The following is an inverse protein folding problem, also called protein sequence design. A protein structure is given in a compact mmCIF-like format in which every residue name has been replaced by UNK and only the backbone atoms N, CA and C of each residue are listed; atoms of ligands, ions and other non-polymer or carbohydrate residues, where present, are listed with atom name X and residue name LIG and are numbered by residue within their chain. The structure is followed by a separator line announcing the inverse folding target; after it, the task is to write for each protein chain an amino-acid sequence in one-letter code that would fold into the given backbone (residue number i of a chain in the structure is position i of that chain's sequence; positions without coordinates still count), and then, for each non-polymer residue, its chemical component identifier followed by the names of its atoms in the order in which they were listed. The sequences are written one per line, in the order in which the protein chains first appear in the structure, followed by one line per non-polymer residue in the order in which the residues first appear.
data_IF_641913204157
#
_entry.id   IF_641913204157
#
_cell.length_a   1.000
_cell.length_b   1.000
_cell.length_c   1.000
_cell.angle_alpha   90.00
_cell.angle_beta   90.00
_cell.angle_gamma   90.00
#
_symmetry.space_group_name_H-M   'P 1'
#
loop_
_entity.id
_entity.type
_entity.pdbx_description
1 polymer ?
#
# COMPACT_ATOMS: atom_id res chain seq x y z
N UNK A 1 -58.40 10.39 83.68
CA UNK A 1 -57.99 9.11 82.75
C UNK A 1 -57.84 10.43 81.03
N UNK A 2 -57.11 10.41 80.72
CA UNK A 2 -56.71 10.89 79.35
C UNK A 2 -54.98 11.15 79.24
N UNK A 3 -54.58 10.79 77.80
CA UNK A 3 -53.02 10.27 78.00
C UNK A 3 -52.42 11.15 77.30
N UNK A 4 -51.42 11.14 77.33
CA UNK A 4 -49.89 11.33 76.51
C UNK A 4 -49.91 10.76 75.43
N UNK A 5 -49.85 11.48 73.96
CA UNK A 5 -49.16 10.71 72.59
C UNK A 5 -47.53 11.50 72.30
N UNK A 6 -46.60 10.21 72.74
CA UNK A 6 -45.13 10.46 72.23
C UNK A 6 -45.15 10.17 70.91
N UNK A 7 -44.43 10.91 69.94
CA UNK A 7 -44.84 10.11 68.49
C UNK A 7 -43.39 9.66 68.03
N UNK A 8 -43.06 8.64 67.22
CA UNK A 8 -41.83 8.21 66.47
C UNK A 8 -41.84 8.55 64.80
N UNK A 9 -40.26 8.63 64.84
CA UNK A 9 -39.69 8.95 63.43
C UNK A 9 -39.31 8.29 62.44
N UNK A 10 -39.38 8.84 61.05
CA UNK A 10 -38.96 8.15 60.05
C UNK A 10 -39.06 6.64 60.07
N UNK A 11 -38.91 6.42 58.75
CA UNK A 11 -38.49 5.16 57.84
C UNK A 11 -38.30 5.44 56.20
N UNK A 12 -37.90 5.71 56.04
CA UNK A 12 -37.55 5.88 54.17
C UNK A 12 -37.00 4.70 54.52
N UNK A 13 -37.66 4.27 52.67
CA UNK A 13 -37.09 2.96 51.71
C UNK A 13 -36.91 3.61 50.47
N UNK A 14 -35.51 3.99 50.36
CA UNK A 14 -34.56 4.02 49.07
C UNK A 14 -34.39 2.67 48.49
N UNK A 15 -35.27 2.55 47.37
CA UNK A 15 -34.73 1.72 46.14
C UNK A 15 -33.70 2.66 45.32
N UNK A 16 -32.39 1.95 44.93
CA UNK A 16 -31.54 2.52 44.02
C UNK A 16 -31.74 1.44 43.00
N UNK A 17 -32.54 2.10 42.22
CA UNK A 17 -32.60 2.08 40.27
C UNK A 17 -31.32 1.41 39.85
N UNK A 18 -31.03 0.65 39.66
CA UNK A 18 -30.33 -0.14 39.03
C UNK A 18 -29.78 0.37 37.50
N UNK A 19 -29.16 1.65 37.18
CA UNK A 19 -28.87 1.69 35.93
C UNK A 19 -27.74 0.97 35.77
N UNK A 20 -28.07 0.18 35.10
CA UNK A 20 -26.90 -0.81 33.58
C UNK A 20 -25.97 -0.03 33.31
N UNK A 21 -24.47 0.29 33.46
CA UNK A 21 -23.36 0.40 33.69
C UNK A 21 -23.22 0.75 31.47
N UNK A 22 -23.42 1.80 31.42
CA UNK A 22 -23.69 2.87 29.82
C UNK A 22 -21.60 3.40 30.44
N UNK A 23 -20.98 2.69 29.13
CA UNK A 23 -19.50 3.00 29.33
C UNK A 23 -19.01 4.35 29.39
N UNK A 24 -18.41 5.23 30.54
CA UNK A 24 -18.31 6.26 30.56
C UNK A 24 -17.22 6.34 29.09
N UNK A 25 -17.85 8.08 28.70
CA UNK A 25 -16.82 8.38 27.63
C UNK A 25 -15.41 8.09 27.49
N UNK A 26 -15.25 8.24 28.91
CA UNK A 26 -13.39 8.34 29.52
C UNK A 26 -13.38 6.58 28.73
N UNK A 27 -13.78 5.13 29.52
CA UNK A 27 -13.69 4.01 28.74
C UNK A 27 -13.89 3.73 27.47
N UNK A 28 -14.50 4.52 26.73
CA UNK A 28 -14.56 4.37 25.28
C UNK A 28 -13.12 5.11 24.57
N UNK A 29 -12.51 6.49 25.45
CA UNK A 29 -11.51 6.70 24.66
C UNK A 29 -10.32 5.89 25.13
N UNK A 30 -10.47 5.30 25.95
CA UNK A 30 -8.79 4.64 26.40
C UNK A 30 -9.19 3.01 25.70
N UNK A 31 -10.26 2.79 25.70
CA UNK A 31 -10.84 1.61 24.68
C UNK A 31 -9.92 1.67 22.92
N UNK A 32 -10.42 3.07 22.89
CA UNK A 32 -9.56 3.51 21.51
C UNK A 32 -8.23 4.08 21.31
N UNK A 33 -7.68 4.27 22.69
CA UNK A 33 -6.28 4.70 22.45
C UNK A 33 -5.69 3.30 22.75
N UNK A 34 -6.33 1.97 23.13
CA UNK A 34 -5.47 0.82 23.43
C UNK A 34 -5.61 0.02 21.99
N UNK A 35 -6.56 0.05 21.00
CA UNK A 35 -6.87 -0.34 19.71
C UNK A 35 -5.80 0.03 18.96
N UNK A 36 -5.86 1.43 18.73
CA UNK A 36 -4.62 2.03 18.01
C UNK A 36 -3.63 1.61 18.28
N UNK A 37 -3.41 1.64 19.89
CA UNK A 37 -1.50 1.16 20.03
C UNK A 37 -1.36 -0.59 19.51
N UNK A 38 -2.20 -1.33 19.79
CA UNK A 38 -1.87 -2.32 19.03
C UNK A 38 -1.95 -2.18 17.65
N UNK A 39 -2.70 -2.11 16.68
CA UNK A 39 -2.65 -1.75 15.55
C UNK A 39 -1.39 -1.51 15.14
N UNK A 40 -1.12 0.36 15.80
CA UNK A 40 0.56 0.68 15.68
C UNK A 40 1.74 -0.17 16.13
N UNK A 41 1.25 -1.12 16.71
CA UNK A 41 2.57 -2.25 17.03
C UNK A 41 2.58 -3.78 16.38
N UNK A 42 1.29 -3.54 15.41
CA UNK A 42 1.07 -4.94 14.80
C UNK A 42 2.03 -4.22 13.57
N UNK A 43 1.76 -3.24 13.21
CA UNK A 43 2.53 -2.37 12.00
C UNK A 43 3.83 -2.16 12.41
N UNK A 44 4.97 -2.23 13.69
CA UNK A 44 5.81 -2.03 13.36
C UNK A 44 6.75 -2.62 14.05
N UNK A 45 5.99 -4.23 13.63
CA UNK A 45 6.66 -5.61 13.58
C UNK A 45 7.19 -5.53 12.48
N UNK A 46 8.58 -5.24 12.47
CA UNK A 46 9.30 -5.59 11.42
C UNK A 46 8.86 -6.68 10.77
N UNK A 47 8.17 -7.02 9.62
CA UNK A 47 8.42 -7.80 8.81
C UNK A 47 9.45 -8.28 8.24
N UNK A 48 9.67 -8.85 9.11
CA UNK A 48 11.40 -9.34 8.43
C UNK A 48 11.06 -10.46 6.69
N UNK A 49 11.14 -9.25 6.07
CA UNK A 49 10.90 -9.74 4.40
C UNK A 49 12.36 -9.80 4.25
N UNK A 50 12.80 -12.23 4.22
CA UNK A 50 13.85 -12.10 3.52
C UNK A 50 14.19 -11.20 2.42
N UNK A 51 15.40 -10.79 2.11
CA UNK A 51 16.21 -10.04 0.94
C UNK A 51 15.72 -10.50 -0.04
N UNK A 52 14.74 -10.42 -1.01
CA UNK A 52 14.36 -10.64 -1.77
C UNK A 52 15.15 -11.47 -3.23
N UNK A 53 15.18 -12.19 -3.26
CA UNK A 53 15.98 -13.55 -4.32
C UNK A 53 16.35 -12.25 -5.54
N UNK A 54 17.74 -11.59 -5.51
CA UNK A 54 18.27 -11.13 -6.53
C UNK A 54 19.12 -11.96 -7.15
N UNK A 55 18.66 -12.48 -8.45
CA UNK A 55 19.64 -13.41 -9.54
C UNK A 55 20.67 -12.38 -10.07
N UNK A 56 22.72 -12.88 -9.12
CA UNK A 56 23.63 -11.93 -9.46
C UNK A 56 23.40 -12.01 -11.16
N UNK A 57 24.00 -10.74 -11.43
CA UNK A 57 24.47 -10.60 -12.68
C UNK A 57 23.72 -10.84 -14.04
N UNK A 58 22.42 -10.46 -13.83
CA UNK A 58 21.68 -10.51 -15.16
C UNK A 58 21.97 -10.08 -16.17
N UNK A 59 21.93 -10.86 -17.66
CA UNK A 59 22.44 -10.17 -18.80
C UNK A 59 21.15 -9.21 -18.72
N UNK A 60 22.00 -7.74 -19.55
CA UNK A 60 21.33 -6.32 -19.89
C UNK A 60 20.45 -7.01 -21.24
N UNK A 61 19.33 -6.34 -21.79
CA UNK A 61 18.86 -6.27 -22.69
C UNK A 61 19.45 -5.79 -24.07
N UNK A 62 19.45 -6.48 -25.21
CA UNK A 62 19.79 -6.27 -26.28
C UNK A 62 18.80 -5.15 -26.92
N UNK A 63 20.20 -4.04 -27.62
CA UNK A 63 18.98 -2.86 -27.77
C UNK A 63 18.29 -3.09 -29.14
N UNK A 64 17.03 -2.57 -29.47
CA UNK A 64 16.40 -3.21 -30.23
C UNK A 64 15.89 -1.39 -30.53
N UNK A 65 16.37 -1.84 -32.61
CA UNK A 65 16.14 -0.91 -33.80
C UNK A 65 14.91 -0.70 -34.36
N UNK A 66 13.61 -1.91 -34.07
CA UNK A 66 12.40 -1.86 -34.68
C UNK A 66 12.66 -2.33 -36.26
N UNK A 67 13.75 -3.00 -36.64
CA UNK A 67 14.20 -3.69 -38.11
C UNK A 67 13.36 -4.99 -38.23
N UNK A 68 14.01 -5.80 -37.17
CA UNK A 68 13.79 -6.84 -36.78
C UNK A 68 12.28 -7.39 -36.02
N UNK A 69 10.87 -7.34 -35.92
CA UNK A 69 9.70 -7.15 -35.60
C UNK A 69 10.09 -8.36 -34.67
N UNK A 70 10.40 -9.64 -35.23
CA UNK A 70 9.95 -10.54 -34.48
C UNK A 70 11.16 -11.02 -33.18
N UNK A 71 12.18 -9.63 -32.74
CA UNK A 71 12.75 -9.59 -32.10
C UNK A 71 12.58 -8.83 -30.37
N UNK A 72 10.86 -8.05 -30.71
CA UNK A 72 10.25 -7.37 -29.90
C UNK A 72 10.16 -7.89 -28.96
N UNK A 73 9.56 -9.21 -29.15
CA UNK A 73 9.12 -9.98 -27.87
C UNK A 73 10.48 -10.84 -27.34
N UNK A 74 11.66 -11.00 -27.19
CA UNK A 74 12.95 -11.38 -27.09
C UNK A 74 13.40 -9.97 -25.88
N UNK A 75 13.64 -8.93 -26.84
CA UNK A 75 13.02 -7.35 -25.90
C UNK A 75 12.60 -7.30 -24.66
N UNK A 76 11.11 -7.24 -24.69
CA UNK A 76 10.26 -7.08 -23.89
C UNK A 76 10.69 -7.86 -22.63
N UNK A 77 10.60 -9.11 -23.24
CA UNK A 77 10.63 -10.75 -22.03
C UNK A 77 12.45 -10.01 -20.84
N UNK A 78 13.26 -9.50 -21.89
CA UNK A 78 14.75 -9.53 -21.29
C UNK A 78 14.43 -8.40 -20.38
N UNK A 79 13.63 -7.12 -20.76
CA UNK A 79 13.72 -5.99 -19.68
C UNK A 79 11.95 -6.77 -18.49
N UNK A 80 11.43 -7.37 -19.28
CA UNK A 80 10.28 -7.85 -17.60
C UNK A 80 11.49 -8.74 -16.80
N UNK A 81 11.98 -9.60 -17.11
CA UNK A 81 13.02 -10.57 -16.09
C UNK A 81 13.64 -9.59 -15.01
N UNK A 82 14.42 -8.64 -16.34
CA UNK A 82 15.22 -7.86 -14.70
C UNK A 82 14.17 -6.86 -13.96
N UNK A 83 13.22 -6.57 -14.55
CA UNK A 83 12.30 -5.61 -13.39
C UNK A 83 11.82 -6.74 -12.61
N UNK A 84 11.46 -7.62 -12.23
CA UNK A 84 11.58 -8.61 -11.92
C UNK A 84 12.08 -9.24 -10.71
N UNK A 85 13.31 -8.93 -11.35
CA UNK A 85 14.67 -9.29 -10.33
C UNK A 85 15.17 -8.08 -9.33
N UNK A 86 14.85 -6.97 -9.78
CA UNK A 86 15.11 -5.87 -8.54
C UNK A 86 13.77 -4.84 -8.32
N UNK A 87 12.60 -5.72 -7.72
CA UNK A 87 11.64 -4.37 -7.28
C UNK A 87 11.90 -3.28 -6.65
N UNK A 88 12.78 -2.91 -6.39
CA UNK A 88 12.80 -2.06 -5.45
C UNK A 88 13.42 -0.86 -6.46
N UNK A 89 14.55 -1.10 -7.49
CA UNK A 89 15.21 -0.54 -8.32
C UNK A 89 13.60 -0.28 -9.42
N UNK A 90 12.91 -1.10 -9.48
CA UNK A 90 12.31 -0.92 -10.96
C UNK A 90 10.47 -1.06 -9.94
N UNK A 91 10.62 -0.31 -9.01
CA UNK A 91 9.38 -0.16 -7.86
C UNK A 91 8.62 0.99 -8.83
N UNK A 92 8.73 1.57 -9.83
CA UNK A 92 7.28 2.43 -10.60
C UNK A 92 7.89 2.17 -11.78
N UNK A 93 6.62 1.99 -12.26
CA UNK A 93 6.37 2.25 -14.11
C UNK A 93 7.08 3.01 -14.79
N UNK A 94 7.55 4.22 -14.18
CA UNK A 94 8.21 5.64 -14.86
C UNK A 94 9.68 4.75 -15.26
N UNK A 95 9.94 4.43 -14.07
CA UNK A 95 11.68 3.54 -13.67
C UNK A 95 11.98 2.34 -14.58
N UNK A 96 10.83 1.70 -15.00
CA UNK A 96 10.73 0.23 -16.15
C UNK A 96 10.72 1.20 -17.74
N UNK A 97 9.70 2.06 -17.66
CA UNK A 97 9.91 3.06 -19.11
C UNK A 97 10.78 3.82 -19.61
N UNK A 98 11.54 4.28 -18.56
CA UNK A 98 12.61 5.07 -18.79
C UNK A 98 14.17 4.06 -19.33
N UNK A 99 13.85 2.69 -18.20
CA UNK A 99 14.97 1.74 -18.34
C UNK A 99 14.65 1.22 -19.93
N UNK A 100 13.41 0.73 -20.73
CA UNK A 100 13.24 -0.03 -21.81
C UNK A 100 13.91 0.92 -22.76
N UNK A 101 12.99 2.24 -22.41
CA UNK A 101 13.37 3.47 -23.84
C UNK A 101 14.86 3.77 -23.98
N UNK A 102 15.44 3.37 -23.09
CA UNK A 102 17.25 3.46 -23.39
C UNK A 102 17.84 2.31 -23.67
N UNK A 103 17.24 1.59 -23.95
CA UNK A 103 17.84 0.19 -25.09
C UNK A 103 16.51 0.75 -26.79
N UNK A 104 16.07 1.16 -26.72
CA UNK A 104 15.34 1.62 -28.11
C UNK A 104 16.56 2.38 -28.90
N UNK A 105 16.87 2.10 -30.01
CA UNK A 105 17.45 2.80 -30.79
C UNK A 105 17.03 2.87 -32.26
N UNK A 106 17.72 3.77 -33.17
CA UNK A 106 17.34 3.96 -34.54
C UNK A 106 15.54 4.39 -35.00
N UNK A 107 14.85 3.13 -35.57
CA UNK A 107 13.24 3.42 -35.61
C UNK A 107 12.67 3.70 -34.70
N UNK A 108 12.96 2.36 -33.69
CA UNK A 108 11.82 2.11 -32.59
C UNK A 108 12.23 3.68 -31.35
N UNK A 109 13.37 4.13 -31.45
CA UNK A 109 13.62 5.78 -30.69
C UNK A 109 13.07 6.52 -31.35
N UNK A 110 12.99 6.51 -32.30
CA UNK A 110 12.29 7.95 -33.29
C UNK A 110 10.85 7.62 -32.67
N UNK A 111 10.12 6.38 -32.73
CA UNK A 111 9.07 6.00 -32.80
C UNK A 111 8.05 6.54 -31.07
N UNK A 112 9.41 6.25 -30.08
CA UNK A 112 8.99 6.32 -28.60
C UNK A 112 8.82 7.63 -28.30
N UNK A 113 9.77 8.84 -28.92
CA UNK A 113 10.09 9.74 -28.31
C UNK A 113 8.63 11.12 -28.20
N UNK A 114 7.98 10.78 -29.21
CA UNK A 114 6.23 11.20 -28.54
C UNK A 114 6.28 11.25 -27.38
N UNK A 115 6.40 10.20 -27.12
CA UNK A 115 5.47 9.92 -26.01
C UNK A 115 6.26 9.88 -24.24
N UNK A 116 7.61 10.23 -25.11
CA UNK A 116 8.74 10.64 -23.57
C UNK A 116 8.51 11.65 -23.09
N UNK A 117 7.69 13.04 -23.94
CA UNK A 117 7.18 14.21 -23.19
C UNK A 117 6.47 14.17 -22.54
N UNK A 118 5.41 13.00 -22.18
CA UNK A 118 4.10 13.10 -21.28
C UNK A 118 4.54 11.99 -20.19
N UNK A 119 5.78 11.84 -20.47
CA UNK A 119 5.91 10.85 -19.01
C UNK A 119 6.38 11.77 -17.57
N UNK A 120 6.53 13.07 -17.89
CA UNK A 120 6.39 14.02 -16.74
C UNK A 120 5.87 14.07 -16.33
N UNK A 121 3.96 14.04 -16.59
CA UNK A 121 2.76 14.97 -16.06
C UNK A 121 1.79 14.34 -16.12
N UNK A 122 1.89 12.89 -16.28
CA UNK A 122 1.03 11.59 -16.11
C UNK A 122 0.96 9.98 -15.59
N UNK A 123 0.24 9.13 -15.01
CA UNK A 123 0.58 8.24 -15.14
C UNK A 123 1.59 7.13 -16.39
N UNK A 124 2.10 6.58 -16.00
CA UNK A 124 3.32 5.87 -17.04
C UNK A 124 2.68 4.56 -17.22
N UNK A 125 1.68 4.03 -16.19
CA UNK A 125 1.35 2.72 -16.44
C UNK A 125 0.73 1.90 -17.70
N UNK A 126 0.36 2.80 -18.44
CA UNK A 126 -0.71 2.91 -19.78
C UNK A 126 0.79 2.07 -20.75
N UNK A 127 1.87 1.94 -20.92
CA UNK A 127 2.71 1.99 -21.96
C UNK A 127 3.20 0.42 -21.31
N UNK A 128 3.32 0.22 -19.94
CA UNK A 128 3.62 -1.27 -19.70
C UNK A 128 2.17 -2.10 -20.16
N UNK A 129 1.39 -1.61 -20.18
CA UNK A 129 -0.32 -2.05 -20.35
C UNK A 129 -0.20 -3.07 -21.90
N UNK A 130 0.76 -2.18 -22.56
CA UNK A 130 0.20 -2.61 -24.20
C UNK A 130 1.36 -3.51 -24.44
N UNK A 131 2.58 -3.59 -23.59
CA UNK A 131 2.93 -4.97 -23.85
C UNK A 131 3.09 -6.27 -24.29
N UNK A 132 1.59 -6.85 -23.63
CA UNK A 132 1.11 -8.32 -24.65
C UNK A 132 0.98 -8.46 -26.03
N UNK A 133 0.59 -6.91 -26.19
CA UNK A 133 0.22 -6.50 -27.30
C UNK A 133 1.31 -6.65 -28.86
N UNK A 134 2.24 -6.87 -28.46
CA UNK A 134 4.09 -6.71 -29.01
C UNK A 134 4.00 -8.40 -29.50
#
# INVERSE_FOLDING_TARGET
MVKSYRGPTLAQSDQPISHQTEPSLLAIMQQMIKIMANLQAAASSEVYRPPAFKTPSMKVPECFDGTQPFKVRSFIQSCQLLFHNDLENFSQDRKKILYDTSFLVGRASKWIEPYLSNLTNQDSSYLLNLWPLF
#
